data_IF_589962813097
#
_entry.id   IF_589962813097
#
_cell.length_a   1.000
_cell.length_b   1.000
_cell.length_c   1.000
_cell.angle_alpha   90.00
_cell.angle_beta   90.00
_cell.angle_gamma   90.00
#
_symmetry.space_group_name_H-M   'P 1'
#
loop_
_entity.id
_entity.type
_entity.pdbx_description
1 polymer ?
#
# COMPACT_ATOMS: atom_id res chain seq x y z
N UNK A 1 -31.73 -22.11 8.76
CA UNK A 1 -31.17 -23.14 7.36
C UNK A 1 -30.12 -21.86 6.87
N UNK A 2 -28.49 -22.69 6.42
CA UNK A 2 -27.35 -21.85 6.73
C UNK A 2 -27.46 -21.49 4.94
N UNK A 3 -27.06 -20.19 4.92
CA UNK A 3 -26.99 -19.20 3.57
C UNK A 3 -25.29 -19.83 3.41
N UNK A 4 -25.04 -21.14 2.40
CA UNK A 4 -23.74 -20.91 1.78
C UNK A 4 -23.12 -20.06 1.10
N UNK A 5 -22.14 -19.49 2.15
CA UNK A 5 -21.61 -18.27 1.54
C UNK A 5 -20.73 -18.95 0.41
N UNK A 6 -20.83 -17.73 -1.19
CA UNK A 6 -20.07 -18.54 -2.41
C UNK A 6 -19.02 -18.47 -2.74
N UNK A 7 -18.36 -19.10 -1.75
CA UNK A 7 -16.22 -19.66 -2.08
C UNK A 7 -16.19 -19.91 -3.40
N UNK A 8 -17.16 -20.13 -4.40
CA UNK A 8 -17.23 -20.85 -5.77
C UNK A 8 -17.11 -19.01 -6.38
N UNK A 9 -17.66 -17.75 -5.64
CA UNK A 9 -17.21 -16.67 -6.66
C UNK A 9 -15.46 -16.78 -6.42
N UNK A 10 -14.50 -17.13 -7.84
CA UNK A 10 -13.44 -16.42 -7.97
C UNK A 10 -13.29 -15.21 -8.31
N UNK A 11 -13.49 -14.53 -7.61
CA UNK A 11 -13.33 -13.19 -7.38
C UNK A 11 -11.92 -13.15 -7.77
N UNK A 12 -11.60 -12.44 -9.41
CA UNK A 12 -10.73 -12.59 -10.02
C UNK A 12 -9.11 -11.94 -8.64
N UNK A 13 -8.49 -12.44 -8.33
CA UNK A 13 -7.58 -11.89 -7.76
C UNK A 13 -6.87 -11.12 -8.54
N UNK A 14 -6.05 -9.71 -8.03
CA UNK A 14 -5.68 -9.04 -9.05
C UNK A 14 -4.37 -9.67 -9.52
N UNK A 15 -4.20 -10.28 -9.50
CA UNK A 15 -2.88 -11.41 -9.85
C UNK A 15 -3.53 -12.62 -10.58
N UNK A 16 -2.94 -12.85 -11.51
CA UNK A 16 -3.29 -14.57 -12.15
C UNK A 16 -2.40 -15.34 -11.97
N UNK A 17 -2.87 -17.01 -11.53
CA UNK A 17 -1.88 -17.81 -11.54
C UNK A 17 -0.18 -17.64 -12.65
N UNK A 18 -0.41 -17.08 -13.81
CA UNK A 18 0.69 -16.49 -15.19
C UNK A 18 1.36 -15.52 -14.40
N UNK A 19 0.74 -14.46 -13.44
CA UNK A 19 1.92 -13.02 -12.79
C UNK A 19 2.10 -13.35 -12.01
N UNK A 20 1.54 -14.35 -11.43
CA UNK A 20 2.16 -15.26 -9.85
C UNK A 20 3.51 -15.35 -10.31
N UNK A 21 3.26 -16.49 -11.23
CA UNK A 21 4.42 -17.05 -11.47
C UNK A 21 5.65 -16.25 -12.10
N UNK A 22 5.71 -15.51 -13.29
CA UNK A 22 6.79 -14.62 -13.91
C UNK A 22 6.86 -13.80 -12.12
N UNK A 23 5.84 -12.78 -11.44
CA UNK A 23 6.90 -12.57 -10.38
C UNK A 23 7.77 -13.38 -9.27
N UNK A 24 7.67 -14.75 -8.90
CA UNK A 24 7.92 -15.54 -8.60
C UNK A 24 9.72 -15.51 -9.43
N UNK A 25 9.46 -15.62 -10.62
CA UNK A 25 10.91 -15.86 -11.19
C UNK A 25 11.84 -14.59 -11.36
N UNK A 26 11.18 -13.71 -11.32
CA UNK A 26 11.38 -12.12 -11.29
C UNK A 26 12.30 -12.43 -9.35
N UNK A 27 12.03 -12.96 -8.40
CA UNK A 27 12.49 -12.99 -7.05
C UNK A 27 11.54 -12.11 -6.41
N UNK A 28 10.35 -11.95 -7.10
CA UNK A 28 9.10 -11.40 -5.82
C UNK A 28 8.57 -12.48 -4.80
N UNK A 29 8.51 -11.99 -3.65
CA UNK A 29 7.46 -13.50 -3.08
C UNK A 29 6.50 -12.88 -2.39
N UNK A 30 5.69 -13.29 -3.07
CA UNK A 30 4.38 -12.53 -1.36
C UNK A 30 3.77 -13.47 -0.45
N UNK A 31 4.29 -13.13 0.63
CA UNK A 31 3.55 -13.68 1.56
C UNK A 31 2.52 -13.38 2.09
N UNK A 32 1.09 -13.56 1.94
CA UNK A 32 -0.23 -13.59 2.95
C UNK A 32 0.23 -13.23 4.69
N UNK A 33 -0.18 -11.93 4.71
CA UNK A 33 -0.08 -11.91 6.26
C UNK A 33 -0.40 -12.73 7.21
N UNK A 34 0.19 -13.21 8.24
CA UNK A 34 -0.51 -14.23 9.42
C UNK A 34 -1.78 -14.19 9.93
N UNK A 35 -2.40 -12.92 9.95
CA UNK A 35 -3.47 -12.49 10.41
C UNK A 35 -3.86 -10.99 9.02
N UNK A 36 -4.96 -11.17 8.80
CA UNK A 36 -5.56 -10.31 7.80
C UNK A 36 -5.55 -8.92 8.39
N UNK A 37 -4.53 -8.35 8.63
CA UNK A 37 -3.78 -7.12 9.24
C UNK A 37 -4.21 -6.31 8.26
N UNK A 38 -5.35 -5.26 8.62
CA UNK A 38 -5.24 -3.93 7.55
C UNK A 38 -3.84 -3.15 8.31
N UNK A 39 -2.79 -3.14 7.98
CA UNK A 39 -1.89 -2.65 8.01
C UNK A 39 -2.41 -1.16 7.90
N UNK A 40 -2.46 -0.05 9.28
CA UNK A 40 -3.25 1.11 8.86
C UNK A 40 -1.95 1.55 7.47
N UNK A 41 -3.15 2.13 6.38
CA UNK A 41 -2.13 3.15 5.75
C UNK A 41 -1.12 4.02 5.60
N UNK A 42 -1.53 4.79 6.81
CA UNK A 42 -0.73 6.05 7.74
C UNK A 42 0.84 5.19 7.79
N UNK A 43 1.20 3.77 8.53
CA UNK A 43 2.11 3.18 8.97
C UNK A 43 3.04 2.96 7.87
N UNK A 44 2.01 1.96 6.52
CA UNK A 44 2.92 1.79 5.69
C UNK A 44 3.56 3.18 4.85
N UNK A 45 2.83 4.22 4.50
CA UNK A 45 3.38 5.86 4.17
C UNK A 45 4.28 5.77 5.23
N UNK A 46 4.28 5.93 6.83
CA UNK A 46 5.51 6.45 7.92
C UNK A 46 6.45 5.50 7.34
N UNK A 47 6.55 4.51 6.83
CA UNK A 47 7.97 3.59 6.58
C UNK A 47 8.71 3.80 5.45
N UNK A 48 7.44 4.69 4.46
CA UNK A 48 8.53 4.77 3.15
C UNK A 48 9.16 6.69 3.59
N UNK A 49 10.23 6.12 2.89
CA UNK A 49 11.40 7.50 2.83
C UNK A 49 10.78 8.57 1.90
N UNK A 50 11.28 9.80 1.81
CA UNK A 50 11.06 10.68 1.11
C UNK A 50 11.04 10.42 -0.34
N UNK A 51 12.13 9.73 -0.69
CA UNK A 51 12.36 9.27 -2.21
C UNK A 51 11.62 7.52 -3.15
N UNK A 52 11.17 6.84 -1.91
CA UNK A 52 10.53 6.16 -2.20
C UNK A 52 9.27 6.59 -3.00
N UNK A 53 8.35 7.50 -1.77
CA UNK A 53 6.94 8.30 -2.13
C UNK A 53 7.75 9.08 -3.19
N UNK A 54 8.57 9.83 -3.88
CA UNK A 54 8.24 10.35 -4.80
C UNK A 54 8.11 9.61 -6.32
N UNK A 55 8.43 8.55 -6.13
CA UNK A 55 8.54 7.87 -7.35
C UNK A 55 7.26 7.03 -7.12
N UNK A 56 6.35 6.77 -6.55
CA UNK A 56 4.95 6.57 -6.48
C UNK A 56 3.94 7.43 -7.20
N UNK A 57 3.37 6.80 -7.89
CA UNK A 57 2.31 7.73 -8.52
C UNK A 57 1.07 7.64 -8.09
N UNK A 58 0.07 8.58 -8.85
CA UNK A 58 -1.16 8.68 -7.76
C UNK A 58 -1.55 9.21 -6.56
N UNK A 59 -2.62 9.54 -6.25
CA UNK A 59 -3.37 10.38 -5.43
C UNK A 59 -2.84 10.65 -4.22
N UNK A 60 -2.98 9.04 -3.50
CA UNK A 60 -2.51 9.02 -2.11
C UNK A 60 -0.97 9.02 -1.77
N UNK A 61 0.30 9.03 -3.03
CA UNK A 61 1.14 9.20 -3.16
C UNK A 61 1.16 11.29 -2.79
N UNK A 62 0.46 11.66 -3.57
CA UNK A 62 0.41 13.20 -3.62
C UNK A 62 0.32 13.67 -2.22
N UNK A 63 -0.98 13.23 -1.74
CA UNK A 63 -1.70 13.49 -0.74
C UNK A 63 -0.45 13.30 0.54
N UNK A 64 0.01 12.37 0.86
CA UNK A 64 0.64 12.26 1.38
C UNK A 64 2.54 13.02 1.53
N UNK A 65 2.62 13.79 0.34
CA UNK A 65 4.07 14.36 0.05
C UNK A 65 3.29 15.71 0.38
N UNK A 66 1.84 16.11 0.10
CA UNK A 66 1.55 17.55 0.58
C UNK A 66 1.44 17.61 1.83
N UNK A 67 0.88 17.10 2.73
CA UNK A 67 1.02 16.04 3.93
C UNK A 67 2.44 16.81 4.57
N UNK A 68 3.59 16.06 4.28
CA UNK A 68 4.88 16.07 4.42
C UNK A 68 5.66 17.32 4.39
N UNK A 69 5.14 18.69 3.14
CA UNK A 69 5.62 19.36 2.78
C UNK A 69 4.83 20.55 3.68
N UNK A 70 3.85 20.30 4.68
CA UNK A 70 3.28 21.18 5.15
C UNK A 70 3.47 21.02 6.60
N UNK A 71 4.12 19.98 7.12
CA UNK A 71 4.77 20.00 8.25
C UNK A 71 5.94 20.17 8.50
N UNK A 72 6.56 20.15 7.39
CA UNK A 72 7.98 20.86 7.14
C UNK A 72 8.05 22.65 7.53
N UNK A 73 7.05 23.43 6.43
CA UNK A 73 6.86 24.71 6.94
C UNK A 73 6.52 24.76 8.29
N UNK A 74 5.42 23.95 8.79
CA UNK A 74 4.96 24.47 10.44
C UNK A 74 6.44 24.35 11.27
N UNK A 75 6.89 23.64 11.11
CA UNK A 75 8.41 23.59 11.71
C UNK A 75 9.13 24.70 11.81
N UNK A 76 9.19 25.17 10.60
CA UNK A 76 10.13 26.21 10.10
C UNK A 76 9.92 27.20 9.86
N UNK A 77 8.06 27.68 10.28
CA UNK A 77 7.84 28.77 9.83
C UNK A 77 7.17 29.60 11.43
N UNK A 78 7.40 29.42 12.07
CA UNK A 78 7.18 29.66 13.74
C UNK A 78 7.70 30.52 15.04
N UNK A 79 8.81 31.19 13.51
CA UNK A 79 9.22 32.61 14.09
C UNK A 79 9.02 34.09 13.49
N UNK A 80 7.81 34.24 13.15
CA UNK A 80 7.45 35.37 12.86
C UNK A 80 6.52 36.44 13.34
#
# INVERSE_FOLDING_TARGET
MTELHQDDRIEPFFITAEVAAEMIVSGYEFKPPPIPCTIRLRGVLEGMTNAELALQPGEIAEQERKRRKNEQSSLYGSNR
#
